data_IF_996336785248
#
_entry.id   IF_996336785248
#
_cell.length_a   1.000
_cell.length_b   1.000
_cell.length_c   1.000
_cell.angle_alpha   90.00
_cell.angle_beta   90.00
_cell.angle_gamma   90.00
#
_symmetry.space_group_name_H-M   'P 1'
#
loop_
_entity.id
_entity.type
_entity.pdbx_description
1 polymer ?
#
# COMPACT_ATOMS: atom_id res chain seq x y z
N UNK A 1 -11.62 22.66 0.61
CA UNK A 1 -11.28 23.37 -1.00
C UNK A 1 -9.67 23.44 -1.04
N UNK A 2 -8.79 23.95 0.52
CA UNK A 2 -7.34 24.25 0.35
C UNK A 2 -6.61 22.74 0.07
N UNK A 3 -7.27 21.52 0.10
CA UNK A 3 -6.45 20.59 0.01
C UNK A 3 -6.15 20.64 -1.49
N UNK A 4 -7.36 21.21 -2.51
CA UNK A 4 -7.45 20.55 -3.71
C UNK A 4 -6.44 21.97 -4.53
N UNK A 5 -6.46 22.87 -4.04
CA UNK A 5 -5.69 24.28 -4.84
C UNK A 5 -4.36 24.08 -4.07
N UNK A 6 -3.64 23.20 -3.21
CA UNK A 6 -2.23 22.96 -2.53
C UNK A 6 -1.75 21.86 -3.38
N UNK A 7 -2.61 20.70 -4.07
CA UNK A 7 -2.11 19.48 -4.80
C UNK A 7 -2.26 20.26 -6.57
N UNK A 8 -2.58 21.10 -6.62
CA UNK A 8 -2.53 21.41 -7.58
C UNK A 8 -1.32 22.28 -7.97
N UNK A 9 -1.24 23.26 -7.16
CA UNK A 9 0.18 24.50 -7.16
C UNK A 9 1.52 23.11 -6.67
N UNK A 10 0.95 21.66 -6.42
CA UNK A 10 2.42 20.86 -6.12
C UNK A 10 2.54 20.33 -7.28
N UNK A 11 1.63 20.09 -7.99
CA UNK A 11 1.84 19.23 -9.57
C UNK A 11 2.10 20.61 -10.82
N UNK A 12 2.26 22.00 -10.48
CA UNK A 12 2.38 22.88 -11.32
C UNK A 12 3.91 23.40 -10.97
N UNK A 13 4.62 22.99 -9.61
CA UNK A 13 5.54 23.31 -9.38
C UNK A 13 6.33 22.09 -9.81
N UNK A 14 6.05 21.05 -10.21
CA UNK A 14 6.79 19.93 -10.39
C UNK A 14 6.33 19.54 -12.22
N UNK A 15 6.03 20.38 -12.85
CA UNK A 15 5.90 19.90 -14.19
C UNK A 15 5.06 18.92 -14.96
N UNK A 16 3.98 18.61 -14.01
CA UNK A 16 3.17 16.73 -14.79
C UNK A 16 2.06 18.09 -15.24
N UNK A 17 2.55 17.50 -16.43
CA UNK A 17 1.37 18.12 -17.26
C UNK A 17 0.45 16.57 -17.51
N UNK A 18 -0.70 17.31 -16.65
CA UNK A 18 -1.63 16.83 -16.23
C UNK A 18 -2.96 15.97 -17.34
N UNK A 19 -2.19 16.64 -18.67
CA UNK A 19 -2.62 15.70 -20.52
C UNK A 19 -1.65 14.32 -20.34
N UNK A 20 -0.70 14.30 -19.95
CA UNK A 20 -0.53 12.84 -20.22
C UNK A 20 -0.73 11.60 -18.72
N UNK A 21 -1.92 12.46 -18.14
CA UNK A 21 -2.27 11.08 -17.42
C UNK A 21 -3.13 10.36 -17.82
N UNK A 22 -3.01 9.40 -18.45
CA UNK A 22 -3.63 8.16 -18.84
C UNK A 22 -5.23 8.46 -18.19
N UNK A 23 -5.45 8.01 -19.12
CA UNK A 23 -7.28 7.50 -18.89
C UNK A 23 -7.62 6.51 -17.64
N UNK A 24 -7.58 7.16 -16.54
CA UNK A 24 -7.95 5.68 -15.61
C UNK A 24 -8.73 4.60 -15.73
N UNK A 25 -8.28 3.89 -16.69
CA UNK A 25 -8.30 2.82 -16.81
C UNK A 25 -8.56 1.50 -15.71
N UNK A 26 -10.06 1.44 -15.35
CA UNK A 26 -10.50 0.96 -14.20
C UNK A 26 -10.55 -0.75 -14.63
N UNK A 27 -10.43 -0.82 -15.44
CA UNK A 27 -9.72 -2.74 -15.44
C UNK A 27 -8.10 -2.75 -15.33
N UNK A 28 -7.44 -1.96 -15.51
CA UNK A 28 -5.81 -2.04 -15.58
C UNK A 28 -5.71 -1.74 -14.11
N UNK A 29 -6.25 -0.60 -13.94
CA UNK A 29 -5.81 -0.52 -12.05
C UNK A 29 -6.22 -1.61 -10.91
N UNK A 30 -7.25 -2.15 -11.15
CA UNK A 30 -8.16 -3.99 -10.44
C UNK A 30 -6.98 -4.64 -10.59
N UNK A 31 -6.55 -4.88 -11.83
CA UNK A 31 -5.38 -5.90 -12.27
C UNK A 31 -4.00 -5.34 -11.53
N UNK A 32 -3.58 -4.07 -11.82
CA UNK A 32 -2.11 -3.69 -10.77
C UNK A 32 -1.82 -3.79 -9.28
N UNK A 33 -3.57 -3.26 -8.96
CA UNK A 33 -3.62 -3.56 -7.64
C UNK A 33 -3.61 -4.69 -7.22
N UNK A 34 -4.17 -6.02 -7.80
CA UNK A 34 -4.55 -7.50 -7.07
C UNK A 34 -2.77 -7.75 -7.38
N UNK A 35 -2.06 -7.39 -8.40
CA UNK A 35 -0.79 -7.98 -8.48
C UNK A 35 0.03 -7.13 -7.50
N UNK A 36 -0.14 -6.16 -7.07
CA UNK A 36 0.97 -5.60 -6.19
C UNK A 36 0.67 -5.97 -4.37
N UNK A 37 -0.72 -6.19 -4.22
CA UNK A 37 -1.64 -7.13 -3.14
C UNK A 37 -0.48 -8.54 -3.28
N UNK A 38 -0.42 -9.21 -4.21
CA UNK A 38 -0.13 -10.30 -4.39
C UNK A 38 1.78 -10.66 -3.68
N UNK A 39 1.82 -9.21 -4.40
CA UNK A 39 3.36 -9.25 -3.73
C UNK A 39 4.11 -8.87 -3.02
N UNK A 40 3.13 -7.94 -2.23
CA UNK A 40 2.90 -7.59 -0.75
C UNK A 40 3.31 -8.93 0.04
N UNK A 41 2.33 -9.86 -0.30
CA UNK A 41 1.86 -11.39 0.34
C UNK A 41 3.11 -12.06 0.78
N UNK A 42 3.45 -12.10 -0.79
CA UNK A 42 4.82 -12.97 -0.95
C UNK A 42 6.47 -12.45 -0.62
N UNK A 43 6.26 -10.91 -0.89
CA UNK A 43 7.15 -10.43 0.09
C UNK A 43 6.60 -10.43 2.03
N UNK A 44 6.16 -10.43 2.26
CA UNK A 44 5.56 -10.41 3.95
C UNK A 44 5.97 -12.15 4.56
N UNK A 45 5.56 -12.77 3.45
CA UNK A 45 5.90 -14.41 3.75
C UNK A 45 7.28 -14.54 4.09
N UNK A 46 7.99 -14.11 2.54
CA UNK A 46 9.25 -14.27 2.68
C UNK A 46 10.02 -13.55 3.85
N UNK A 47 9.59 -12.48 4.19
CA UNK A 47 10.21 -11.61 5.46
C UNK A 47 9.92 -12.40 6.79
N UNK A 48 9.10 -13.34 6.49
CA UNK A 48 8.89 -14.26 7.64
C UNK A 48 7.64 -13.72 8.64
N UNK A 49 7.09 -12.16 8.39
CA UNK A 49 6.22 -11.50 8.80
C UNK A 49 4.40 -12.53 8.87
N UNK A 50 4.58 -12.95 7.80
CA UNK A 50 3.22 -14.20 7.12
C UNK A 50 3.86 -15.67 6.87
N UNK A 51 3.06 -16.62 7.52
CA UNK A 51 3.10 -17.53 7.74
C UNK A 51 2.31 -18.47 6.70
N UNK A 52 2.49 -19.39 5.75
CA UNK A 52 1.60 -20.12 4.83
C UNK A 52 0.88 -21.15 5.58
N UNK A 53 -0.38 -21.45 5.59
CA UNK A 53 -1.20 -22.40 6.42
C UNK A 53 -1.93 -22.89 5.48
N UNK A 54 -2.07 -24.44 5.51
CA UNK A 54 -2.52 -25.65 4.34
C UNK A 54 -3.73 -25.28 3.64
N UNK A 55 -4.22 -24.11 4.41
CA UNK A 55 -6.04 -24.01 3.35
C UNK A 55 -5.82 -22.80 2.78
N UNK A 56 -5.40 -22.35 1.94
CA UNK A 56 -5.52 -21.10 1.82
C UNK A 56 -5.44 -19.95 2.32
N UNK A 57 -5.19 -19.93 3.79
CA UNK A 57 -4.99 -18.88 4.96
C UNK A 57 -3.57 -18.84 4.95
N UNK A 58 -3.26 -17.37 5.49
CA UNK A 58 -2.06 -16.86 6.08
C UNK A 58 -2.20 -16.51 7.42
N UNK A 59 -1.41 -17.29 8.00
CA UNK A 59 -1.16 -16.98 9.72
C UNK A 59 -0.34 -15.58 9.96
N UNK A 60 -0.56 -15.39 10.83
CA UNK A 60 0.83 -13.92 11.24
C UNK A 60 1.94 -15.14 12.21
N UNK A 61 2.99 -14.71 11.39
CA UNK A 61 4.21 -15.52 12.32
C UNK A 61 4.35 -14.67 13.58
N UNK A 62 5.36 -15.54 14.39
CA UNK A 62 5.06 -14.97 15.92
C UNK A 62 5.76 -13.12 15.74
N UNK A 63 7.22 -13.11 14.83
CA UNK A 63 7.98 -12.07 14.73
C UNK A 63 7.03 -10.90 13.87
N UNK A 64 5.73 -11.24 13.00
CA UNK A 64 4.70 -10.78 12.61
C UNK A 64 4.22 -10.08 13.58
N UNK A 65 3.74 -10.75 14.44
CA UNK A 65 3.04 -10.05 15.58
C UNK A 65 3.68 -9.40 16.10
N UNK A 66 4.39 -9.74 16.97
CA UNK A 66 5.32 -8.46 17.51
C UNK A 66 5.29 -7.09 16.67
N UNK A 67 5.76 -7.02 15.31
CA UNK A 67 6.33 -6.65 14.58
C UNK A 67 5.21 -5.03 14.56
N UNK A 68 3.44 -6.08 14.01
CA UNK A 68 2.41 -5.34 14.34
C UNK A 68 2.21 -4.94 15.06
N UNK A 69 2.34 -5.14 16.38
CA UNK A 69 1.72 -4.41 17.84
C UNK A 69 2.89 -3.75 18.14
N UNK A 70 4.11 -2.95 17.95
CA UNK A 70 5.03 -2.08 17.59
C UNK A 70 4.51 -1.11 16.80
N UNK A 71 4.00 -1.62 15.60
CA UNK A 71 3.74 -1.00 14.66
C UNK A 71 2.47 0.14 15.12
N UNK A 72 1.55 -0.59 15.76
CA UNK A 72 0.05 -0.01 15.86
C UNK A 72 0.60 0.60 17.11
N UNK A 73 1.32 0.48 18.13
CA UNK A 73 1.34 1.67 19.30
C UNK A 73 2.19 2.50 18.53
N UNK A 74 3.02 2.84 17.86
CA UNK A 74 3.45 3.83 17.03
C UNK A 74 2.71 4.77 16.39
N UNK A 75 2.08 4.19 15.54
CA UNK A 75 0.69 4.82 14.65
C UNK A 75 -0.40 5.71 16.16
N UNK A 76 -0.53 4.33 16.69
CA UNK A 76 -1.09 5.51 18.12
C UNK A 76 -0.83 7.03 18.73
N UNK A 77 0.79 6.80 18.51
CA UNK A 77 1.52 8.13 18.92
C UNK A 77 1.26 9.14 17.77
N UNK A 78 1.09 8.81 16.12
CA UNK A 78 0.84 9.85 15.56
C UNK A 78 -0.25 10.04 15.21
N UNK A 79 -1.39 9.82 15.84
CA UNK A 79 -2.63 10.41 15.88
C UNK A 79 -2.67 11.89 16.64
#
# INVERSE_FOLDING_TARGET
WQLYQSHREFLRNHSVETTSLDPLDEERMQTDIENDLRDQIAHNVRAGVLKPAADDEVKYSWRGMIYLWCQFLLDLMRL
#
